data_IF_974086525737
#
_entry.id   IF_974086525737
#
_cell.length_a   1.000
_cell.length_b   1.000
_cell.length_c   1.000
_cell.angle_alpha   90.00
_cell.angle_beta   90.00
_cell.angle_gamma   90.00
#
_symmetry.space_group_name_H-M   'P 1'
#
loop_
_entity.id
_entity.type
_entity.pdbx_description
1 polymer ?
#
# COMPACT_ATOMS: atom_id res chain seq x y z
N UNK A 1 10.03 -3.22 16.74
CA UNK A 1 9.65 -4.65 17.21
C UNK A 1 10.50 -6.53 17.29
N UNK A 2 10.62 -6.85 18.48
CA UNK A 2 11.60 -7.98 18.73
C UNK A 2 11.16 -9.47 17.62
N UNK A 3 10.01 -9.07 17.17
CA UNK A 3 9.91 -10.82 16.72
C UNK A 3 8.37 -10.07 15.29
N UNK A 4 9.27 -11.06 14.60
CA UNK A 4 8.51 -10.76 13.04
C UNK A 4 7.08 -11.20 13.04
N UNK A 5 6.12 -10.81 12.44
CA UNK A 5 4.92 -11.00 12.52
C UNK A 5 4.37 -11.71 11.07
N UNK A 6 4.51 -13.32 11.04
CA UNK A 6 3.86 -13.75 10.14
C UNK A 6 3.00 -13.73 9.27
N UNK A 7 1.90 -13.73 9.97
CA UNK A 7 0.77 -13.38 9.23
C UNK A 7 0.52 -12.26 8.85
N UNK A 8 1.71 -11.26 9.00
CA UNK A 8 1.50 -9.92 8.18
C UNK A 8 2.21 -10.28 6.27
N UNK A 9 3.28 -11.50 6.55
CA UNK A 9 3.48 -11.48 4.89
C UNK A 9 2.41 -12.14 4.36
N UNK A 10 1.35 -12.74 5.13
CA UNK A 10 -0.05 -13.33 4.79
C UNK A 10 -1.20 -12.44 4.25
N UNK A 11 -1.01 -11.23 5.21
CA UNK A 11 -2.18 -10.09 4.80
C UNK A 11 -1.88 -9.61 3.18
N UNK A 12 -0.20 -9.19 3.34
CA UNK A 12 0.35 -8.66 1.84
C UNK A 12 -0.12 -9.89 0.57
N UNK A 13 -0.08 -11.24 0.82
CA UNK A 13 -0.59 -11.80 -0.44
C UNK A 13 -2.19 -11.86 -0.42
N UNK A 14 -2.93 -11.63 0.64
CA UNK A 14 -4.52 -11.27 0.40
C UNK A 14 -4.60 -9.76 -0.15
N UNK A 15 -4.00 -9.15 0.49
CA UNK A 15 -3.47 -7.90 -0.51
C UNK A 15 -3.66 -7.94 -2.39
N UNK A 16 -2.08 -8.18 -2.45
CA UNK A 16 -2.15 -8.72 -3.91
C UNK A 16 -2.81 -9.78 -4.45
N UNK A 17 -3.36 -10.31 -3.89
CA UNK A 17 -4.36 -11.16 -4.87
C UNK A 17 -6.02 -10.59 -4.59
N UNK A 18 -6.33 -9.69 -4.24
CA UNK A 18 -7.19 -9.02 -3.70
C UNK A 18 -7.24 -7.83 -4.73
N UNK A 19 -6.02 -7.12 -5.78
CA UNK A 19 -5.82 -6.17 -6.73
C UNK A 19 -5.81 -6.64 -8.20
N UNK A 20 -4.90 -8.10 -7.80
CA UNK A 20 -4.96 -8.74 -9.08
C UNK A 20 -6.48 -9.41 -9.70
N UNK A 21 -6.98 -9.73 -9.31
CA UNK A 21 -8.70 -10.35 -8.98
C UNK A 21 -9.23 -8.78 -9.79
N UNK A 22 -9.04 -7.88 -8.81
CA UNK A 22 -9.83 -6.37 -9.23
C UNK A 22 -9.18 -6.01 -10.56
N UNK A 23 -7.83 -5.93 -11.25
CA UNK A 23 -7.48 -5.89 -12.74
C UNK A 23 -8.18 -6.80 -13.44
N UNK A 24 -7.87 -8.29 -13.29
CA UNK A 24 -7.95 -9.01 -14.34
C UNK A 24 -9.42 -9.25 -14.14
N UNK A 25 -10.13 -9.53 -12.97
CA UNK A 25 -11.99 -10.08 -13.10
C UNK A 25 -12.40 -8.87 -13.21
N UNK A 26 -11.99 -8.14 -13.04
CA UNK A 26 -13.33 -6.33 -13.16
C UNK A 26 -13.93 -6.45 -11.55
N UNK A 27 -13.53 -7.18 -10.94
CA UNK A 27 -14.09 -7.59 -9.43
C UNK A 27 -14.22 -6.06 -8.47
N UNK A 28 -14.90 -4.90 -8.55
CA UNK A 28 -14.78 -3.49 -8.33
C UNK A 28 -14.15 -3.19 -7.11
N UNK A 29 -15.45 -3.68 -5.76
CA UNK A 29 -14.63 -3.77 -4.56
C UNK A 29 -13.00 -3.88 -4.17
N UNK A 30 -12.56 -4.93 -5.17
CA UNK A 30 -11.50 -5.50 -4.65
C UNK A 30 -9.99 -4.65 -5.07
N UNK A 31 -10.50 -3.23 -5.51
CA UNK A 31 -9.37 -2.17 -4.95
C UNK A 31 -8.46 -1.74 -3.77
N UNK A 32 -9.67 -2.30 -3.13
CA UNK A 32 -9.24 -2.15 -1.19
C UNK A 32 -8.28 -3.29 -0.73
N UNK A 33 -7.42 -3.82 -1.73
CA UNK A 33 -6.39 -4.24 -1.49
C UNK A 33 -5.00 -3.18 -1.63
N UNK A 34 -5.43 -2.19 -2.40
CA UNK A 34 -4.53 -0.95 -2.01
C UNK A 34 -4.27 -0.79 -0.69
N UNK A 35 -5.66 -0.48 -0.02
CA UNK A 35 -5.59 0.51 1.37
C UNK A 35 -5.29 -0.77 2.54
N UNK A 36 -5.31 -2.41 2.21
CA UNK A 36 -4.80 -3.14 3.30
C UNK A 36 -3.16 -2.74 3.04
N UNK A 37 -2.43 -2.36 2.05
CA UNK A 37 -1.08 -2.25 1.53
C UNK A 37 -0.96 -0.91 2.09
N UNK A 38 -1.42 0.25 2.36
CA UNK A 38 -1.39 1.16 3.01
C UNK A 38 -1.59 1.06 4.69
N UNK A 39 -2.58 0.65 5.35
CA UNK A 39 -2.11 0.24 6.43
C UNK A 39 -1.38 -0.34 7.20
N UNK A 40 -0.86 -1.58 6.13
CA UNK A 40 0.30 -2.48 6.41
C UNK A 40 1.44 -1.35 6.38
N UNK A 41 1.69 -0.25 5.33
CA UNK A 41 2.64 0.18 5.32
C UNK A 41 2.99 1.40 6.83
N UNK A 42 1.86 1.93 6.61
CA UNK A 42 2.14 2.52 8.15
C UNK A 42 2.05 2.21 9.02
N UNK A 43 1.74 1.01 9.47
CA UNK A 43 1.91 0.15 10.96
C UNK A 43 3.62 -0.31 10.41
N UNK A 44 3.98 -0.90 9.86
CA UNK A 44 5.20 -1.37 9.78
C UNK A 44 6.45 -0.40 9.72
N UNK A 45 5.96 0.78 9.05
CA UNK A 45 7.14 2.25 8.84
C UNK A 45 7.01 3.03 10.14
N UNK A 46 6.01 3.01 10.79
CA UNK A 46 6.16 3.71 12.20
C UNK A 46 6.55 2.84 13.25
N UNK A 47 6.29 1.52 13.35
CA UNK A 47 6.78 0.56 14.04
C UNK A 47 8.74 0.87 14.11
N UNK A 48 8.89 1.02 12.89
CA UNK A 48 10.27 0.92 12.25
C UNK A 48 11.10 2.15 12.92
N UNK A 49 10.49 3.21 13.05
CA UNK A 49 10.57 4.55 13.10
C UNK A 49 10.93 4.83 14.72
N UNK A 50 9.94 4.31 15.47
CA UNK A 50 9.76 3.69 16.83
C UNK A 50 10.57 3.32 17.31
N UNK A 51 11.24 2.18 16.62
CA UNK A 51 12.79 1.24 17.11
C UNK A 51 13.79 1.91 17.06
N UNK A 52 14.23 2.98 16.33
CA UNK A 52 14.82 3.94 15.59
C UNK A 52 15.14 4.97 16.14
N UNK A 53 14.35 5.53 16.98
CA UNK A 53 13.77 7.02 17.56
C UNK A 53 15.20 7.26 18.35
N UNK A 54 15.50 6.46 19.22
CA UNK A 54 16.66 7.23 20.11
C UNK A 54 18.42 7.04 19.60
N UNK A 55 18.54 7.02 17.98
CA UNK A 55 19.49 7.33 17.19
C UNK A 55 19.67 9.05 17.07
N UNK A 56 20.96 8.91 16.91
CA UNK A 56 21.70 10.37 16.01
C UNK A 56 20.94 10.57 15.18
N UNK A 57 20.26 11.51 14.95
CA UNK A 57 19.31 12.21 13.49
C UNK A 57 19.80 11.66 12.33
N UNK A 58 21.45 11.99 12.11
CA UNK A 58 21.92 11.40 10.72
C UNK A 58 21.44 9.80 10.79
N UNK A 59 21.78 8.94 11.87
CA UNK A 59 21.86 7.32 11.75
C UNK A 59 19.77 7.34 11.78
N UNK A 60 19.51 7.84 12.18
CA UNK A 60 17.62 7.45 12.15
C UNK A 60 17.26 7.82 10.49
N UNK A 61 17.66 8.60 9.83
CA UNK A 61 16.99 9.01 8.41
C UNK A 61 17.89 8.13 7.44
N UNK A 62 19.45 8.28 7.94
CA UNK A 62 20.33 7.37 6.92
C UNK A 62 19.57 5.98 6.90
N UNK A 63 19.97 5.22 8.09
CA UNK A 63 19.31 3.63 8.37
C UNK A 63 17.72 3.69 7.39
N UNK A 64 17.05 4.98 7.63
CA UNK A 64 16.01 4.15 7.29
C UNK A 64 15.67 4.73 5.55
N UNK A 65 15.97 5.68 5.26
CA UNK A 65 16.17 6.27 3.55
C UNK A 65 16.89 5.23 2.94
N UNK A 66 17.91 4.69 3.25
CA UNK A 66 19.08 3.34 2.64
C UNK A 66 17.61 2.43 2.58
N UNK A 67 17.10 1.84 3.59
CA UNK A 67 16.59 0.32 3.38
C UNK A 67 15.22 0.52 2.51
N UNK A 68 14.79 2.23 2.36
CA UNK A 68 13.50 1.99 2.05
C UNK A 68 14.48 1.84 0.55
N UNK A 69 15.15 2.67 -0.10
CA UNK A 69 15.83 2.90 -1.28
C UNK A 69 16.29 1.58 -1.85
N UNK A 70 16.89 1.06 -1.07
CA UNK A 70 17.08 -0.56 -1.46
C UNK A 70 16.08 -1.69 -1.71
N UNK A 71 14.83 -1.47 -1.00
CA UNK A 71 13.58 -2.15 -1.49
C UNK A 71 12.89 -1.61 -2.78
N UNK A 72 12.68 -0.51 -2.66
CA UNK A 72 11.91 0.47 -3.27
C UNK A 72 12.44 0.57 -5.00
N UNK A 73 13.73 1.03 -5.19
CA UNK A 73 14.29 1.40 -6.00
C UNK A 73 14.52 0.62 -7.37
N UNK A 74 14.81 -0.88 -6.84
CA UNK A 74 15.91 -1.81 -7.57
C UNK A 74 14.33 -2.01 -9.08
N UNK A 75 13.40 -3.05 -7.95
CA UNK A 75 11.78 -3.23 -8.77
C UNK A 75 11.30 -2.34 -9.37
N UNK A 76 11.48 -0.50 -9.11
CA UNK A 76 10.64 0.01 -9.51
C UNK A 76 11.90 0.62 -11.18
N UNK A 77 13.00 0.42 -11.10
CA UNK A 77 14.29 0.76 -11.94
C UNK A 77 13.92 -0.02 -13.40
N UNK A 78 13.97 -1.52 -12.57
CA UNK A 78 13.53 -3.08 -13.45
C UNK A 78 11.92 -2.81 -14.04
N UNK A 79 11.16 -2.66 -13.44
CA UNK A 79 9.64 -2.19 -14.19
C UNK A 79 9.71 -0.75 -15.40
N UNK A 80 10.68 0.21 -15.22
CA UNK A 80 10.87 1.46 -16.13
C UNK A 80 11.36 0.78 -17.34
N UNK A 81 12.47 0.27 -17.30
CA UNK A 81 13.53 -0.68 -17.77
C UNK A 81 12.40 -1.91 -19.00
N UNK A 82 11.64 -2.46 -18.20
CA UNK A 82 10.94 -3.29 -19.05
C UNK A 82 9.73 -2.99 -20.09
N UNK A 83 9.07 -1.55 -19.24
CA UNK A 83 7.99 -0.80 -20.07
C UNK A 83 9.08 0.16 -21.12
N UNK A 84 10.40 0.23 -21.11
CA UNK A 84 11.33 0.83 -22.16
C UNK A 84 10.87 -0.28 -23.56
N UNK A 85 11.27 -1.20 -23.24
CA UNK A 85 11.25 -2.16 -24.39
C UNK A 85 9.54 -2.88 -24.75
N UNK A 86 8.98 -2.36 -23.81
CA UNK A 86 7.12 -3.00 -24.61
C UNK A 86 6.65 -2.00 -24.74
N UNK A 87 6.61 -0.79 -24.39
CA UNK A 87 5.92 0.44 -25.14
C UNK A 87 6.73 1.60 -25.21
N UNK A 88 8.06 1.64 -25.18
CA UNK A 88 9.13 2.57 -25.85
C UNK A 88 9.44 3.60 -24.90
N UNK A 89 9.78 4.69 -25.16
CA UNK A 89 10.67 5.99 -23.95
C UNK A 89 9.25 7.23 -23.93
N UNK A 90 8.40 6.52 -24.18
CA UNK A 90 7.40 7.87 -24.05
C UNK A 90 7.57 8.25 -22.14
N UNK A 91 7.98 7.92 -21.20
CA UNK A 91 7.95 8.05 -19.88
C UNK A 91 9.34 8.74 -19.73
N UNK A 92 10.65 8.41 -20.47
CA UNK A 92 11.45 9.00 -20.10
C UNK A 92 11.84 10.25 -19.84
N UNK A 93 10.65 11.05 -20.85
CA UNK A 93 10.21 12.64 -21.03
C UNK A 93 9.65 13.02 -19.50
N UNK A 94 9.29 12.56 -19.23
CA UNK A 94 8.07 12.69 -18.13
C UNK A 94 8.08 12.73 -16.31
N UNK A 95 8.33 13.73 -16.10
CA UNK A 95 9.67 14.05 -15.08
C UNK A 95 8.88 13.14 -13.72
N UNK A 96 7.60 13.09 -13.41
CA UNK A 96 6.52 13.18 -12.68
C UNK A 96 6.85 11.24 -12.42
N UNK A 97 7.75 10.98 -13.06
CA UNK A 97 7.91 9.12 -12.64
C UNK A 97 9.28 9.05 -11.79
N UNK A 98 10.16 10.05 -12.29
CA UNK A 98 10.87 10.16 -11.15
C UNK A 98 11.05 11.08 -9.85
N UNK A 99 9.97 11.68 -9.86
CA UNK A 99 9.56 12.30 -8.70
C UNK A 99 8.26 11.57 -7.69
N UNK A 100 7.74 10.52 -7.84
CA UNK A 100 6.63 10.17 -7.65
C UNK A 100 5.35 10.81 -7.46
N UNK A 101 5.17 11.12 -8.69
CA UNK A 101 3.90 12.36 -8.22
C UNK A 101 3.13 11.75 -9.51
N UNK A 102 2.88 10.32 -9.88
CA UNK A 102 1.70 9.89 -10.86
C UNK A 102 0.43 9.88 -10.13
N UNK A 103 0.34 10.41 -8.82
CA UNK A 103 -1.03 10.00 -8.19
C UNK A 103 -1.41 11.69 -8.75
N UNK A 104 -0.59 12.58 -9.32
CA UNK A 104 -1.20 13.82 -8.96
C UNK A 104 -1.45 13.71 -10.79
N UNK A 105 -0.77 12.78 -11.75
CA UNK A 105 -1.14 12.71 -12.87
C UNK A 105 -2.50 11.97 -13.23
N UNK A 106 -2.69 11.38 -12.35
CA UNK A 106 -3.75 10.43 -12.17
C UNK A 106 -4.89 11.65 -12.11
N UNK A 107 -4.57 12.30 -10.93
CA UNK A 107 -5.90 12.94 -10.66
C UNK A 107 -6.31 13.96 -11.77
N UNK A 108 -5.76 14.10 -12.21
CA UNK A 108 -5.45 15.73 -13.56
C UNK A 108 -6.32 15.05 -14.66
N UNK A 109 -6.42 13.93 -14.84
CA UNK A 109 -6.48 13.22 -15.99
C UNK A 109 -5.67 12.90 -17.12
N UNK A 110 -4.60 13.39 -16.87
CA UNK A 110 -3.31 13.99 -18.40
C UNK A 110 -3.12 11.90 -18.86
N UNK A 111 -3.37 11.60 -19.86
CA UNK A 111 -3.27 10.34 -20.59
C UNK A 111 -1.58 9.98 -20.44
N UNK A 112 -1.47 8.54 -19.80
CA UNK A 112 -0.49 7.93 -19.30
C UNK A 112 -0.81 6.45 -19.74
N UNK A 113 0.56 6.12 -19.90
CA UNK A 113 0.32 4.20 -19.94
C UNK A 113 -0.12 3.30 -18.71
N UNK A 114 -1.05 2.79 -19.17
CA UNK A 114 -2.42 1.72 -18.22
C UNK A 114 -1.51 0.94 -17.53
N UNK A 115 -0.18 0.60 -18.39
CA UNK A 115 0.52 0.02 -17.53
C UNK A 115 1.11 0.59 -16.16
N UNK A 116 1.11 1.80 -16.32
CA UNK A 116 2.02 2.54 -15.32
C UNK A 116 1.09 3.13 -14.44
N UNK A 117 -0.54 2.64 -14.54
CA UNK A 117 -1.39 3.90 -13.74
C UNK A 117 -0.98 3.34 -12.14
N UNK A 118 -0.95 1.76 -12.28
CA UNK A 118 -0.71 1.65 -10.53
C UNK A 118 -0.07 2.34 -9.50
N UNK A 119 1.29 3.40 -10.79
CA UNK A 119 2.33 3.93 -9.70
C UNK A 119 1.66 4.98 -9.19
N UNK A 120 0.50 5.37 -9.16
CA UNK A 120 -0.43 6.40 -8.53
C UNK A 120 -0.14 6.05 -6.70
N UNK A 121 -0.27 4.85 -6.43
CA UNK A 121 -0.49 4.83 -4.87
C UNK A 121 1.00 4.07 -4.47
N UNK A 122 1.88 3.95 -4.84
CA UNK A 122 3.08 3.84 -4.71
C UNK A 122 3.43 5.58 -4.25
N UNK A 123 3.18 6.63 -5.38
CA UNK A 123 3.37 7.79 -5.01
C UNK A 123 3.47 8.32 -3.38
N UNK A 124 1.60 8.09 -3.49
CA UNK A 124 1.50 8.35 -1.85
C UNK A 124 2.22 7.68 -0.81
N UNK A 125 2.19 6.29 -1.00
CA UNK A 125 3.27 5.98 -0.09
C UNK A 125 4.37 6.34 -0.02
N UNK A 126 5.43 7.32 -1.08
CA UNK A 126 6.54 7.67 -1.00
C UNK A 126 6.18 8.84 -0.21
N UNK A 127 5.07 9.32 -0.45
CA UNK A 127 5.28 11.33 -0.34
C UNK A 127 4.90 10.98 1.31
N UNK A 128 4.37 10.07 1.80
CA UNK A 128 3.91 9.84 3.30
C UNK A 128 5.34 9.34 3.95
N UNK A 129 6.16 8.45 3.58
CA UNK A 129 7.42 8.39 3.72
C UNK A 129 8.40 9.48 3.81
N UNK A 130 8.12 10.28 3.21
CA UNK A 130 8.90 11.25 3.11
C UNK A 130 8.69 12.27 4.12
N UNK A 131 7.83 12.28 4.50
CA UNK A 131 7.12 13.51 6.20
C UNK A 131 7.32 12.57 6.81
N UNK A 132 6.43 11.23 7.51
CA UNK A 132 6.43 10.88 8.61
C UNK A 132 7.35 10.18 9.19
N UNK A 133 8.64 9.82 8.26
CA UNK A 133 9.80 10.21 9.88
C UNK A 133 9.73 11.52 10.36
N UNK A 134 9.77 12.52 9.73
CA UNK A 134 9.99 13.88 10.84
C UNK A 134 8.93 13.94 11.75
N UNK A 135 8.03 13.70 11.45
CA UNK A 135 6.34 13.68 12.52
C UNK A 135 6.89 12.51 13.85
N UNK A 136 7.49 11.27 12.96
CA UNK A 136 7.80 10.34 14.46
C UNK A 136 9.07 10.99 14.93
N UNK A 137 9.67 11.37 14.76
CA UNK A 137 11.70 11.69 15.26
C UNK A 137 11.45 12.78 16.20
N UNK A 138 10.37 13.61 15.80
CA UNK A 138 10.43 14.78 16.71
C UNK A 138 9.29 15.14 17.83
N UNK A 139 7.86 14.63 17.40
CA UNK A 139 7.07 14.49 18.13
C UNK A 139 7.06 12.99 19.38
N UNK A 140 6.37 13.22 20.70
CA UNK A 140 6.06 12.12 21.37
C UNK A 140 5.60 11.35 20.86
N UNK A 141 5.29 10.30 21.14
CA UNK A 141 4.68 8.71 21.33
C UNK A 141 3.04 9.51 21.15
N UNK A 142 2.50 10.46 22.18
CA UNK A 142 1.01 10.68 22.20
C UNK A 142 0.81 11.89 21.24
N UNK A 143 1.70 12.97 21.03
CA UNK A 143 1.64 13.49 20.15
C UNK A 143 1.20 12.99 18.47
N UNK A 144 2.31 12.27 18.12
CA UNK A 144 2.30 11.28 16.89
C UNK A 144 0.40 10.46 16.89
N UNK A 145 0.12 9.80 17.91
CA UNK A 145 -1.30 9.38 18.12
C UNK A 145 -2.03 10.76 17.68
N UNK A 146 -2.09 11.72 18.34
CA UNK A 146 -3.07 13.13 17.69
C UNK A 146 -2.43 13.37 16.62
N UNK A 147 -1.37 13.71 16.11
CA UNK A 147 -0.97 13.88 14.34
C UNK A 147 -1.88 12.74 13.33
N UNK A 148 -2.03 11.39 13.99
CA UNK A 148 -2.43 10.24 12.89
C UNK A 148 -4.22 10.34 13.49
N UNK A 149 -3.94 10.67 14.52
CA UNK A 149 -5.91 10.30 14.80
C UNK A 149 -6.52 11.79 13.74
N UNK A 150 -6.14 12.86 13.85
CA UNK A 150 -6.06 14.03 12.90
C UNK A 150 -6.44 14.06 11.24
N UNK A 151 -5.31 13.14 10.82
CA UNK A 151 -5.68 12.97 9.58
C UNK A 151 -6.22 11.90 9.66
N UNK A 152 -6.75 10.96 10.15
CA UNK A 152 -8.13 9.61 10.11
C UNK A 152 -9.42 11.09 10.02
N UNK A 153 -9.55 12.04 10.83
CA UNK A 153 -10.67 12.68 10.81
C UNK A 153 -10.53 13.81 9.56
N UNK A 154 -9.64 14.15 9.44
CA UNK A 154 -9.59 14.77 8.67
C UNK A 154 -9.21 14.69 7.31
N UNK A 155 -8.77 13.58 6.83
CA UNK A 155 -9.58 13.04 5.01
C UNK A 155 -11.02 13.03 4.47
N UNK A 156 -11.42 12.24 5.56
CA UNK A 156 -13.28 12.04 5.12
C UNK A 156 -13.79 13.38 5.32
N UNK A 157 -13.09 14.37 6.03
CA UNK A 157 -13.85 15.97 5.85
C UNK A 157 -13.00 16.34 4.30
N UNK A 158 -12.25 16.13 4.44
CA UNK A 158 -11.38 17.02 2.66
C UNK A 158 -12.34 16.11 1.75
N UNK A 159 -12.63 14.63 1.67
CA UNK A 159 -13.28 14.28 0.87
C UNK A 159 -14.28 14.89 0.81
N UNK A 160 -15.34 15.41 1.55
CA UNK A 160 -16.34 15.80 1.96
C UNK A 160 -16.25 17.00 1.22
N UNK A 161 -15.43 18.02 1.62
CA UNK A 161 -15.42 19.60 1.20
C UNK A 161 -15.09 19.68 -0.11
N UNK A 162 -14.18 18.53 -0.92
CA UNK A 162 -13.15 18.79 -1.74
C UNK A 162 -13.94 18.23 -3.24
N UNK A 163 -14.70 17.08 -2.79
CA UNK A 163 -15.60 16.60 -4.11
C UNK A 163 -16.39 17.53 -4.69
N UNK A 164 -17.10 19.03 -4.89
CA UNK A 164 -17.48 19.58 -5.97
C UNK A 164 -16.56 19.91 -6.88
N UNK A 165 -15.17 20.42 -6.01
CA UNK A 165 -13.88 20.89 -6.42
C UNK A 165 -13.51 20.46 -7.76
N UNK A 166 -13.99 19.02 -7.99
CA UNK A 166 -13.49 17.69 -9.36
C UNK A 166 -14.58 17.36 -9.53
N UNK A 167 -13.63 17.59 -11.15
CA UNK A 167 -15.24 17.20 -12.68
C UNK A 167 -14.95 15.62 -12.70
N UNK A 168 -14.32 14.79 -11.82
CA UNK A 168 -14.14 13.41 -11.41
C UNK A 168 -13.58 12.78 -10.40
N UNK A 169 -13.99 11.61 -9.93
CA UNK A 169 -13.62 10.78 -8.87
C UNK A 169 -11.86 10.56 -8.25
N UNK A 170 -11.53 10.93 -9.98
CA UNK A 170 -9.89 10.25 -9.85
C UNK A 170 -9.25 11.05 -8.90
N UNK A 171 -9.43 12.58 -8.69
CA UNK A 171 -8.92 13.35 -7.43
C UNK A 171 -8.82 12.83 -5.86
N UNK A 172 -10.10 12.40 -5.88
CA UNK A 172 -10.37 11.61 -4.63
C UNK A 172 -9.93 10.34 -4.29
N UNK A 173 -9.52 10.09 -5.83
CA UNK A 173 -8.68 8.01 -5.27
C UNK A 173 -7.51 8.45 -5.21
N UNK A 174 -7.16 9.10 -6.09
CA UNK A 174 -5.80 9.27 -6.25
C UNK A 174 -4.52 10.25 -5.50
N UNK A 175 -4.91 11.22 -4.82
CA UNK A 175 -4.34 12.36 -3.98
C UNK A 175 -4.13 11.93 -2.44
N UNK A 176 -3.14 12.32 -2.21
CA UNK A 176 -2.53 11.87 -0.72
C UNK A 176 -3.51 11.89 -0.07
N UNK A 177 -3.98 13.75 0.00
CA UNK A 177 -4.29 14.04 1.28
C UNK A 177 -5.30 13.43 2.05
N UNK A 178 -6.43 12.73 0.49
CA UNK A 178 -7.63 11.88 0.31
C UNK A 178 -7.39 10.75 1.20
N UNK A 179 -6.56 9.95 0.94
CA UNK A 179 -5.64 8.26 1.27
C UNK A 179 -5.39 8.35 2.33
N UNK A 180 -4.48 9.45 2.88
CA UNK A 180 -3.23 9.58 4.30
C UNK A 180 -4.18 8.59 5.58
N UNK A 181 -5.16 8.50 5.80
CA UNK A 181 -6.46 7.84 6.78
C UNK A 181 -5.97 6.70 7.09
N UNK A 182 -6.09 5.64 5.88
CA UNK A 182 -5.50 4.64 5.61
C UNK A 182 -4.06 4.09 6.22
N UNK A 183 -2.92 4.81 6.06
CA UNK A 183 -1.65 4.80 6.22
C UNK A 183 -1.12 5.39 7.72
N UNK A 184 -2.34 6.60 8.07
CA UNK A 184 -2.09 6.71 9.60
C UNK A 184 -3.42 5.68 10.50
N UNK A 185 -4.20 5.42 10.33
CA UNK A 185 -4.82 3.82 10.93
C UNK A 185 -3.40 2.92 10.98
N UNK A 186 -2.66 2.36 10.07
CA UNK A 186 -1.72 1.66 10.10
C UNK A 186 -0.35 2.26 11.27
N UNK A 187 -0.44 3.47 11.27
CA UNK A 187 0.88 4.11 12.61
C UNK A 187 0.22 4.25 13.78
N UNK A 188 -1.52 4.93 13.90
CA UNK A 188 -1.78 4.57 15.61
C UNK A 188 -1.63 2.86 15.79
N UNK A 189 -2.25 1.64 14.92
CA UNK A 189 -2.34 0.20 15.45
C UNK A 189 -0.67 -0.18 15.83
N UNK A 190 0.51 0.75 14.63
CA UNK A 190 1.40 0.08 15.65
C UNK A 190 1.73 1.06 16.78
N UNK A 191 1.56 1.81 17.37
CA UNK A 191 1.70 2.62 18.34
C UNK A 191 0.57 1.67 19.71
N UNK A 192 -0.45 1.66 19.48
CA UNK A 192 -1.06 1.03 20.62
C UNK A 192 -0.59 -1.11 20.68
N UNK A 193 -0.27 -1.31 19.41
CA UNK A 193 0.51 -2.73 19.54
C UNK A 193 2.03 -2.69 20.33
N UNK A 194 2.80 -1.41 20.59
CA UNK A 194 3.81 -1.51 21.42
C UNK A 194 3.19 -1.33 22.62
N UNK A 195 2.36 -0.12 23.00
CA UNK A 195 2.32 0.05 24.35
C UNK A 195 1.31 -1.22 25.08
N UNK A 196 0.15 -1.74 24.30
CA UNK A 196 -0.48 -2.47 24.82
C UNK A 196 -0.90 -3.88 23.67
N UNK A 197 0.07 -4.86 23.22
CA UNK A 197 -0.17 -5.68 22.70
C UNK A 197 -1.22 -6.68 22.96
N UNK A 198 -1.59 -6.96 24.38
CA UNK A 198 -2.46 -7.68 24.63
C UNK A 198 -3.64 -7.06 24.47
N UNK A 199 -4.25 -6.17 24.53
CA UNK A 199 -5.51 -5.28 24.01
C UNK A 199 -5.61 -5.53 22.55
N UNK A 200 -4.53 -4.78 21.83
CA UNK A 200 -5.05 -5.32 20.31
C UNK A 200 -5.11 -6.80 20.14
N UNK A 201 -4.72 -7.44 20.65
CA UNK A 201 -4.70 -9.14 20.39
C UNK A 201 -6.05 -9.52 21.08
N UNK A 202 -6.94 -8.84 21.85
CA UNK A 202 -7.90 -9.31 22.69
C UNK A 202 -9.11 -8.52 21.37
N UNK A 203 -9.02 -7.15 21.01
CA UNK A 203 -9.85 -6.23 19.99
C UNK A 203 -9.97 -7.18 18.97
N UNK A 204 -8.75 -7.81 18.29
CA UNK A 204 -8.37 -8.13 17.01
C UNK A 204 -9.10 -9.40 16.81
N UNK A 205 -10.09 -10.44 18.07
CA UNK A 205 -10.60 -11.25 17.95
C UNK A 205 -11.83 -10.82 17.17
N UNK A 206 -12.75 -9.77 17.38
CA UNK A 206 -13.16 -8.68 16.73
C UNK A 206 -13.48 -8.25 15.18
N UNK A 207 -11.84 -8.21 15.15
CA UNK A 207 -11.82 -7.85 13.52
C UNK A 207 -12.63 -7.92 12.25
N UNK A 208 -12.71 -9.49 12.13
CA UNK A 208 -13.43 -9.71 10.99
C UNK A 208 -14.94 -9.61 11.19
N UNK A 209 -15.20 -9.35 12.69
CA UNK A 209 -16.83 -9.08 12.82
C UNK A 209 -17.16 -7.60 12.35
N UNK A 210 -15.93 -6.59 12.65
CA UNK A 210 -15.63 -5.10 12.01
C UNK A 210 -15.95 -5.28 10.32
N UNK A 211 -15.40 -6.14 9.91
CA UNK A 211 -15.22 -5.92 8.12
C UNK A 211 -16.42 -6.61 8.05
N UNK A 212 -17.07 -7.58 8.18
CA UNK A 212 -18.23 -8.05 7.79
C UNK A 212 -19.60 -7.01 8.39
N UNK A 213 -19.75 -6.01 9.43
CA UNK A 213 -20.15 -5.26 9.52
C UNK A 213 -20.04 -3.90 8.63
N UNK A 214 -19.12 -3.40 7.85
CA UNK A 214 -18.82 -3.06 6.90
C UNK A 214 -19.38 -2.90 5.45
N UNK A 215 -18.78 -4.42 5.41
CA UNK A 215 -19.25 -5.08 4.06
C UNK A 215 -20.86 -5.20 3.99
N UNK A 216 -21.65 -5.70 4.99
CA UNK A 216 -23.39 -5.22 5.29
C UNK A 216 -23.58 -3.41 4.98
N UNK A 217 -23.07 -3.17 5.59
CA UNK A 217 -23.40 -1.26 5.12
C UNK A 217 -22.88 -1.25 3.98
N UNK A 218 -22.15 -1.39 3.53
CA UNK A 218 -21.21 -1.01 1.70
C UNK A 218 -22.62 -2.00 1.14
N UNK A 219 -23.14 -2.88 1.08
CA UNK A 219 -24.29 -3.51 0.53
C UNK A 219 -25.97 -2.70 0.78
N UNK A 220 -25.76 -2.35 1.98
CA UNK A 220 -27.16 -1.08 1.94
C UNK A 220 -27.14 0.16 1.28
N UNK A 221 -25.45 1.05 1.42
CA UNK A 221 -25.81 2.04 0.33
C UNK A 221 -25.47 1.43 -1.23
N UNK A 222 -25.06 0.40 -1.52
CA UNK A 222 -25.01 -0.20 -3.00
C UNK A 222 -26.92 -0.38 -3.23
N UNK A 223 -27.51 -0.07 -2.74
CA UNK A 223 -29.32 -0.46 -2.98
C UNK A 223 -29.29 1.13 -4.02
N UNK A 224 -28.77 1.90 -3.43
CA UNK A 224 -28.98 3.32 -4.04
C UNK A 224 -28.11 3.31 -4.98
N UNK A 225 -29.05 3.50 -6.69
CA UNK A 225 -28.29 3.32 -8.19
C UNK A 225 -27.04 4.34 -8.16
N UNK A 226 -27.57 5.62 -7.44
CA UNK A 226 -26.02 6.22 -7.25
C UNK A 226 -25.06 6.61 -6.77
N UNK A 227 -24.98 5.30 -5.80
CA UNK A 227 -23.55 4.47 -4.63
C UNK A 227 -23.02 3.86 -5.58
N UNK A 228 -22.22 4.27 -6.83
CA UNK A 228 -21.12 3.53 -7.51
C UNK A 228 -19.68 3.68 -6.92
N UNK A 229 -18.89 2.86 -7.19
CA UNK A 229 -17.39 3.24 -7.19
C UNK A 229 -16.60 3.69 -7.98
N UNK A 230 -17.26 4.84 -8.99
CA UNK A 230 -17.24 5.50 -9.68
C UNK A 230 -17.47 7.09 -9.79
N UNK A 231 -18.98 6.60 -9.10
CA UNK A 231 -19.58 7.90 -8.75
C UNK A 231 -18.77 9.30 -7.90
N UNK A 232 -18.24 10.36 -8.06
CA UNK A 232 -18.39 11.68 -7.63
C UNK A 232 -19.45 12.36 -6.71
N UNK A 233 -19.66 11.87 -6.50
CA UNK A 233 -20.43 12.40 -5.10
C UNK A 233 -19.87 12.72 -3.32
N UNK A 234 -20.49 13.72 -2.47
CA UNK A 234 -19.53 13.80 -1.30
C UNK A 234 -20.08 12.75 -0.49
N UNK A 235 -21.45 12.01 -0.84
CA UNK A 235 -21.72 10.97 0.58
C UNK A 235 -20.54 9.74 -0.46
N UNK A 236 -20.90 9.45 -1.40
CA UNK A 236 -19.76 8.28 -2.19
C UNK A 236 -18.38 8.06 -1.75
N UNK A 237 -18.07 9.31 -2.07
CA UNK A 237 -15.86 9.68 -1.52
C UNK A 237 -16.34 9.66 -0.31
N UNK A 238 -17.23 9.35 0.55
CA UNK A 238 -16.69 9.24 1.85
C UNK A 238 -17.32 7.88 2.28
N UNK A 239 -18.37 7.77 2.07
CA UNK A 239 -18.70 6.33 2.98
C UNK A 239 -17.91 4.87 2.10
N UNK A 240 -17.50 5.19 0.96
CA UNK A 240 -16.81 3.78 -0.14
C UNK A 240 -15.26 4.28 0.68
N UNK A 241 -15.11 4.75 0.84
CA UNK A 241 -13.16 4.69 1.53
C UNK A 241 -13.49 4.38 2.78
N UNK A 242 -14.78 5.06 3.90
CA UNK A 242 -14.10 4.49 5.76
C UNK A 242 -15.07 3.31 5.52
N UNK A 243 -15.99 2.59 4.75
CA UNK A 243 -16.14 1.20 4.50
C UNK A 243 -14.80 0.43 4.34
N UNK A 244 -14.18 0.85 3.42
CA UNK A 244 -12.89 0.35 2.63
C UNK A 244 -11.93 0.20 3.98
N UNK A 245 -11.96 1.23 4.29
CA UNK A 245 -10.75 1.73 5.81
C UNK A 245 -11.01 0.86 6.83
N UNK A 246 -12.68 0.62 7.23
CA UNK A 246 -13.08 -0.40 8.20
C UNK A 246 -13.21 -1.64 7.50
N UNK A 247 -13.29 -2.26 6.57
CA UNK A 247 -12.69 -3.85 6.50
C UNK A 247 -11.58 -3.85 6.53
N UNK A 248 -10.63 -3.12 5.77
CA UNK A 248 -9.07 -3.32 5.60
C UNK A 248 -8.56 -3.47 6.94
N UNK A 249 -9.11 -2.57 8.02
CA UNK A 249 -8.35 -2.10 9.26
C UNK A 249 -9.27 -3.65 10.39
N UNK A 250 -10.70 -4.30 10.14
CA UNK A 250 -10.52 -5.25 10.86
C UNK A 250 -10.09 -6.53 10.45
N UNK A 251 -9.56 -6.70 9.13
CA UNK A 251 -8.51 -8.06 8.35
C UNK A 251 -7.39 -7.82 9.12
N UNK A 252 -6.76 -6.65 9.26
CA UNK A 252 -5.74 -6.46 10.40
C UNK A 252 -5.49 -6.71 11.65
N UNK A 253 -6.65 -6.32 12.39
CA UNK A 253 -7.03 -6.43 13.30
C UNK A 253 -7.00 -7.89 13.88
N UNK A 254 -7.96 -8.55 13.03
CA UNK A 254 -8.04 -10.05 12.69
C UNK A 254 -6.28 -10.51 12.93
N UNK A 255 -5.53 -10.54 11.96
CA UNK A 255 -4.59 -10.79 11.44
C UNK A 255 -3.19 -10.52 12.79
N UNK A 256 -3.47 -9.13 13.53
CA UNK A 256 -2.65 -9.03 14.84
C UNK A 256 -3.33 -9.80 15.40
N UNK A 257 -4.53 -10.01 15.98
CA UNK A 257 -5.13 -11.32 17.17
C UNK A 257 -4.23 -12.84 17.25
N UNK A 258 -3.43 -13.12 16.40
CA UNK A 258 -3.03 -14.27 16.49
C UNK A 258 -4.12 -15.18 16.10
N UNK A 259 -5.21 -15.38 16.03
CA UNK A 259 -6.52 -15.91 16.34
C UNK A 259 -7.01 -16.34 15.03
N UNK A 260 -6.92 -17.85 14.84
CA UNK A 260 -7.83 -18.50 13.53
C UNK A 260 -6.93 -17.93 12.13
N UNK A 261 -5.21 -17.50 11.96
CA UNK A 261 -4.97 -17.26 11.53
C UNK A 261 -3.93 -18.03 10.70
N UNK A 262 -3.88 -19.22 10.59
CA UNK A 262 -2.72 -20.62 10.21
C UNK A 262 -3.17 -20.03 8.29
N UNK A 263 -3.83 -19.89 8.02
CA UNK A 263 -3.75 -20.30 6.77
C UNK A 263 -2.74 -18.88 6.42
N UNK A 264 -2.96 -17.70 7.03
CA UNK A 264 -1.92 -16.80 6.57
C UNK A 264 -0.39 -17.11 6.83
N UNK A 265 -0.08 -17.62 7.64
CA UNK A 265 1.47 -18.47 8.26
C UNK A 265 1.75 -19.50 7.39
N UNK A 266 0.77 -20.33 6.44
CA UNK A 266 1.67 -21.31 5.34
C UNK A 266 2.82 -20.50 4.27
N UNK A 267 3.78 -21.43 4.17
CA UNK A 267 4.54 -21.06 3.43
C UNK A 267 4.22 -20.20 2.29
N UNK A 268 4.00 -21.04 1.30
CA UNK A 268 2.88 -20.38 -0.09
C UNK A 268 2.51 -18.58 -0.02
N UNK A 269 1.80 -19.02 1.26
CA UNK A 269 0.99 -17.65 1.17
C UNK A 269 1.84 -16.22 1.47
N UNK A 270 2.88 -16.76 2.44
CA UNK A 270 4.14 -15.90 3.13
C UNK A 270 4.68 -15.46 2.09
N UNK A 271 5.26 -16.43 0.71
CA UNK A 271 6.13 -16.32 -0.01
C UNK A 271 5.69 -15.22 -1.37
N UNK A 272 4.41 -15.36 -0.90
CA UNK A 272 3.40 -14.51 -2.07
C UNK A 272 3.60 -12.82 -1.68
N UNK A 273 3.35 -13.05 -0.46
CA UNK A 273 3.58 -11.47 0.10
C UNK A 273 4.87 -11.06 0.61
N UNK A 274 5.52 -11.93 0.19
CA UNK A 274 7.31 -11.33 -0.09
C UNK A 274 7.28 -10.97 -0.76
N UNK A 275 6.74 -11.64 -2.32
CA UNK A 275 7.15 -10.76 -3.57
C UNK A 275 5.83 -9.94 -4.43
N UNK A 276 5.08 -9.85 -3.21
CA UNK A 276 4.17 -9.26 -3.43
C UNK A 276 4.19 -7.36 -3.65
N UNK A 277 4.96 -6.55 -4.11
CA UNK A 277 5.78 -5.41 -4.51
C UNK A 277 5.81 -5.66 -6.04
N UNK A 278 6.83 -6.67 -6.08
CA UNK A 278 7.30 -6.96 -7.60
C UNK A 278 6.03 -7.70 -8.23
N UNK A 279 5.15 -8.34 -7.77
CA UNK A 279 3.71 -8.68 -8.55
C UNK A 279 2.73 -7.08 -8.74
N UNK A 280 2.55 -6.81 -7.81
CA UNK A 280 2.09 -5.36 -7.78
C UNK A 280 2.40 -4.59 -9.31
N UNK A 281 3.75 -4.20 -9.36
CA UNK A 281 4.57 -3.67 -9.94
C UNK A 281 4.27 -4.02 -11.63
N UNK A 282 4.55 -5.18 -11.86
CA UNK A 282 4.46 -5.53 -13.39
C UNK A 282 2.98 -6.07 -13.67
N UNK A 283 2.65 -6.31 -12.82
CA UNK A 283 1.15 -7.28 -13.36
C UNK A 283 -0.03 -6.56 -14.69
N UNK A 284 -0.22 -5.51 -14.55
CA UNK A 284 -0.89 -4.50 -15.36
C UNK A 284 0.15 -4.45 -16.87
N UNK A 285 2.17 -4.62 -17.10
CA UNK A 285 1.99 -4.96 -18.06
C UNK A 285 2.33 -5.56 -18.77
N UNK A 286 2.33 -7.21 -17.68
CA UNK A 286 2.10 -8.57 -18.21
C UNK A 286 0.42 -7.94 -18.92
N UNK A 287 -0.36 -7.54 -18.42
CA UNK A 287 -1.95 -7.60 -18.77
C UNK A 287 -1.97 -6.90 -20.00
N UNK A 288 -1.54 -5.77 -20.36
CA UNK A 288 -1.23 -4.96 -21.42
C UNK A 288 -0.81 -5.01 -22.61
N UNK A 289 0.15 -6.40 -22.45
CA UNK A 289 0.87 -7.18 -23.39
C UNK A 289 0.16 -8.27 -23.82
N UNK A 290 -0.32 -9.08 -23.06
CA UNK A 290 -0.80 -10.17 -24.07
C UNK A 290 -2.19 -10.00 -24.01
N UNK A 291 -2.81 -8.83 -23.65
CA UNK A 291 -4.45 -8.76 -24.10
C UNK A 291 -4.00 -8.10 -26.04
N UNK A 292 -2.69 -7.73 -26.50
CA UNK A 292 -2.82 -7.77 -27.62
C UNK A 292 -3.05 -9.07 -28.53
N UNK A 293 -2.61 -10.05 -27.63
CA UNK A 293 -2.59 -11.58 -28.77
C UNK A 293 -3.18 -12.85 -27.88
N UNK A 294 -4.19 -12.11 -26.56
CA UNK A 294 -4.94 -13.38 -26.30
C UNK A 294 -6.12 -12.30 -25.87
N UNK A 295 -7.31 -13.18 -26.61
CA UNK A 295 -8.54 -12.67 -26.71
C UNK A 295 -9.46 -12.89 -25.74
N UNK A 296 -9.12 -14.49 -25.29
CA UNK A 296 -9.68 -15.15 -24.25
C UNK A 296 -9.91 -13.96 -22.98
N UNK A 297 -10.31 -14.10 -22.09
CA UNK A 297 -10.39 -13.31 -21.22
C UNK A 297 -10.12 -14.38 -19.75
N UNK A 298 -10.28 -15.77 -20.12
CA UNK A 298 -9.59 -16.63 -18.67
C UNK A 298 -8.20 -17.22 -18.82
N UNK A 299 -7.69 -16.78 -20.37
CA UNK A 299 -6.21 -17.09 -20.68
C UNK A 299 -5.56 -16.35 -20.32
N UNK A 300 -6.25 -15.24 -20.87
CA UNK A 300 -5.53 -13.57 -20.50
C UNK A 300 -5.20 -13.49 -19.32
N UNK A 301 -5.86 -13.47 -18.01
CA UNK A 301 -5.65 -13.70 -16.83
C UNK A 301 -4.85 -14.81 -16.27
N UNK A 302 -4.95 -16.03 -16.44
CA UNK A 302 -4.59 -17.08 -16.11
C UNK A 302 -2.85 -16.75 -16.82
N UNK A 303 -2.39 -16.46 -17.41
CA UNK A 303 -1.20 -15.97 -18.39
C UNK A 303 -0.31 -15.01 -17.66
N UNK A 304 -0.97 -13.73 -17.34
CA UNK A 304 -1.47 -12.63 -16.70
C UNK A 304 -0.42 -12.64 -15.39
N UNK A 305 -1.40 -13.89 -14.69
CA UNK A 305 -0.67 -14.04 -13.30
C UNK A 305 0.51 -14.88 -13.35
N UNK A 306 0.30 -16.08 -14.26
CA UNK A 306 1.73 -17.05 -14.08
C UNK A 306 3.17 -16.37 -14.73
N UNK A 307 3.03 -15.65 -15.71
CA UNK A 307 4.13 -14.59 -16.02
C UNK A 307 4.23 -13.62 -15.00
N UNK A 308 3.49 -12.92 -14.36
CA UNK A 308 3.59 -11.65 -13.44
C UNK A 308 4.82 -12.56 -12.52
N UNK A 309 4.20 -13.75 -11.83
CA UNK A 309 4.57 -14.51 -10.89
C UNK A 309 6.14 -15.65 -11.20
N UNK A 310 5.76 -15.79 -12.51
CA UNK A 310 7.29 -16.06 -12.79
C UNK A 310 8.62 -14.68 -12.68
N UNK A 311 8.45 -13.62 -13.22
CA UNK A 311 8.67 -12.23 -13.25
C UNK A 311 9.38 -12.02 -11.77
N UNK A 312 8.49 -12.00 -11.08
CA UNK A 312 8.49 -11.47 -9.06
C UNK A 312 9.52 -12.82 -8.98
N UNK A 313 9.01 -14.16 -8.97
CA UNK A 313 10.15 -14.97 -8.64
C UNK A 313 11.95 -15.07 -9.24
N UNK A 314 11.98 -14.66 -10.57
CA UNK A 314 13.10 -13.91 -10.27
C UNK A 314 14.01 -12.94 -10.04
N UNK A 315 12.89 -12.15 -10.20
CA UNK A 315 13.56 -10.54 -9.66
C UNK A 315 13.73 -10.62 -8.30
N UNK A 316 13.19 -11.60 -7.56
CA UNK A 316 12.97 -11.38 -5.48
C UNK A 316 14.51 -12.42 -5.74
N UNK A 317 15.30 -13.55 -6.57
CA UNK A 317 16.11 -14.11 -6.21
C UNK A 317 17.33 -13.77 -7.05
N UNK A 318 17.17 -13.01 -8.20
CA UNK A 318 17.93 -12.69 -8.88
C UNK A 318 18.58 -11.26 -8.48
N UNK A 319 17.95 -10.48 -7.57
CA UNK A 319 17.95 -8.41 -6.91
C UNK A 319 17.37 -8.40 -6.13
N UNK A 320 16.21 -8.48 -5.49
CA UNK A 320 16.05 -8.18 -4.03
C UNK A 320 16.55 -8.89 -2.88
N UNK A 321 16.56 -10.29 -2.81
CA UNK A 321 16.54 -10.86 -1.75
C UNK A 321 18.21 -10.57 -1.50
N UNK A 322 19.34 -10.25 -2.59
CA UNK A 322 20.75 -10.34 -2.32
C UNK A 322 20.71 -8.86 -1.92
N UNK A 323 20.05 -7.88 -2.18
CA UNK A 323 20.16 -5.98 -2.45
C UNK A 323 19.71 -5.97 -0.63
N UNK A 324 18.83 -6.89 -0.06
CA UNK A 324 18.32 -6.89 0.96
C UNK A 324 18.83 -7.41 2.17
N UNK A 325 19.68 -8.08 2.35
CA UNK A 325 20.21 -9.33 2.57
C UNK A 325 21.72 -8.63 3.42
N UNK A 326 22.47 -8.42 1.99
CA UNK A 326 23.81 -7.44 1.96
C UNK A 326 23.77 -6.26 2.92
N UNK A 327 24.58 -6.85 4.08
CA UNK A 327 25.03 -5.61 4.94
C UNK A 327 25.17 -4.32 4.47
N UNK A 328 24.58 -3.04 5.23
CA UNK A 328 24.58 -1.67 4.93
C UNK A 328 26.57 -1.90 4.91
N UNK A 329 27.22 -1.15 3.72
CA UNK A 329 28.32 -1.12 4.37
C UNK A 329 28.55 0.22 5.26
N UNK A 330 29.40 -0.36 6.45
CA UNK A 330 29.64 0.16 7.50
C UNK A 330 29.90 1.90 7.14
N UNK A 331 29.16 2.81 7.41
CA UNK A 331 29.68 4.32 8.14
C UNK A 331 30.85 4.04 8.74
N UNK A 332 32.24 4.85 8.53
CA UNK A 332 33.21 4.89 9.70
C UNK A 332 32.53 4.97 11.05
N UNK A 333 32.24 3.99 12.09
CA UNK A 333 32.60 4.95 13.44
C UNK A 333 33.46 5.63 13.92
N UNK A 334 32.57 6.66 13.61
CA UNK A 334 33.98 7.65 14.22
C UNK A 334 33.74 7.29 15.71
N UNK A 335 35.50 7.07 16.07
CA UNK A 335 35.88 6.80 17.28
C UNK A 335 35.53 8.33 18.04
N UNK A 336 35.27 7.31 18.88
CA UNK A 336 35.02 8.49 20.16
C UNK A 336 36.19 9.24 20.71
N UNK A 337 35.95 10.11 20.10
CA UNK A 337 37.37 10.98 20.97
C UNK A 337 36.81 11.84 22.23
#
# INVERSE_FOLDING_TARGET
MKKKINQLDGIRAVAISAVLIHHLLHVRLLWMGVDLFFILSGFLITGVLLDHKKHSLRGYFGHFYQRRARRILPPYLLLLLVTTIVIGTIWIREWYYYFFLMNVITATGVPHPGSLEILWSLAVEEQFYLVWPFVVYFLSDEAIAWAAGGIVIAAPLLRWLCTPLFAAHWAIYALTPFRMDTLAVGALLALIWRSRPKKIRQLGQYGLLLSVAAVGVLGILARNPGFTTTANTRSTNVWIYEMSLMICTGIILWALSGRWVRILTLAPVRYLGRISYTVYLIHLTFFFVLMRYVHNTAWLAMLTVVGTLLYATASWFLMEKPLLTSKPSTLPQLKKI
#
